data_IF_457621297446
#
_entry.id   IF_457621297446
#
_cell.length_a   1.000
_cell.length_b   1.000
_cell.length_c   1.000
_cell.angle_alpha   90.00
_cell.angle_beta   90.00
_cell.angle_gamma   90.00
#
_symmetry.space_group_name_H-M   'P 1'
#
loop_
_entity.id
_entity.type
_entity.pdbx_description
1 polymer ?
#
# COMPACT_ATOMS: atom_id res chain seq x y z
N UNK A 1 -7.51 6.23 6.80
CA UNK A 1 -6.65 6.53 5.58
C UNK A 1 -7.11 7.03 4.47
N UNK A 2 -6.83 7.61 3.47
CA UNK A 2 -7.55 7.51 2.43
C UNK A 2 -6.49 6.97 1.02
N UNK A 3 -7.30 6.23 0.62
CA UNK A 3 -6.66 5.10 -1.04
C UNK A 3 -6.28 6.22 -1.99
N UNK A 4 -4.68 5.72 -1.81
CA UNK A 4 -3.46 6.53 -2.78
C UNK A 4 -4.77 6.04 -4.23
N UNK A 5 -5.07 4.94 -4.56
CA UNK A 5 -5.47 5.01 -5.77
C UNK A 5 -6.76 6.04 -6.46
N UNK A 6 -8.05 6.07 -5.25
CA UNK A 6 -9.06 6.63 -5.82
C UNK A 6 -9.46 7.75 -4.82
N UNK A 7 -8.58 8.34 -3.57
CA UNK A 7 -9.14 8.85 -2.54
C UNK A 7 -9.95 8.68 -1.69
N UNK A 8 -10.36 7.55 -1.92
CA UNK A 8 -11.90 6.85 -1.24
C UNK A 8 -11.26 7.01 0.42
N UNK A 9 -12.54 6.49 0.70
CA UNK A 9 -12.40 6.06 2.18
C UNK A 9 -11.87 4.99 2.70
N UNK A 10 -11.12 4.33 3.64
CA UNK A 10 -10.56 2.88 3.45
C UNK A 10 -11.07 2.28 5.21
N UNK A 11 -11.05 2.00 5.44
CA UNK A 11 -11.42 0.88 6.63
C UNK A 11 -10.68 -0.11 6.71
N UNK A 12 -10.15 -0.92 8.02
CA UNK A 12 -9.31 -1.79 9.02
C UNK A 12 -10.06 -2.88 8.41
N UNK A 13 -9.38 -3.75 7.84
CA UNK A 13 -10.03 -4.99 8.11
C UNK A 13 -9.11 -6.14 8.46
N UNK A 14 -9.86 -7.34 9.37
CA UNK A 14 -8.50 -7.97 9.87
C UNK A 14 -8.62 -9.20 8.83
N UNK A 15 -8.04 -9.39 7.87
CA UNK A 15 -7.52 -10.65 6.95
C UNK A 15 -7.03 -11.60 7.83
N UNK A 16 -7.64 -13.05 7.30
CA UNK A 16 -7.05 -14.26 7.61
C UNK A 16 -6.80 -15.65 6.86
N UNK A 17 -5.49 -15.38 6.30
CA UNK A 17 -5.52 -16.58 5.35
C UNK A 17 -5.39 -17.76 5.85
N UNK A 18 -4.57 -19.33 5.36
CA UNK A 18 -4.36 -20.31 5.78
C UNK A 18 -2.99 -20.44 6.77
N UNK A 19 -2.51 -19.71 6.64
CA UNK A 19 -0.81 -19.85 7.22
C UNK A 19 -0.90 -18.47 8.33
N UNK A 20 -1.48 -17.10 7.53
CA UNK A 20 -1.66 -15.73 8.73
C UNK A 20 -2.63 -14.79 8.65
N UNK A 21 -2.55 -14.13 9.75
CA UNK A 21 -3.70 -13.28 10.15
C UNK A 21 -2.86 -11.97 10.29
N UNK A 22 -3.30 -11.06 9.48
CA UNK A 22 -3.06 -9.88 9.83
C UNK A 22 -4.05 -8.51 9.46
N UNK A 23 -3.95 -7.30 9.52
CA UNK A 23 -4.73 -6.28 9.63
C UNK A 23 -4.47 -5.71 8.19
N UNK A 24 -5.32 -5.24 7.49
CA UNK A 24 -5.12 -4.35 6.27
C UNK A 24 -6.18 -3.46 5.86
N UNK A 25 -5.54 -2.31 5.54
CA UNK A 25 -6.72 -1.21 5.14
C UNK A 25 -7.38 -1.39 4.05
N UNK A 26 -8.46 -1.37 3.67
CA UNK A 26 -9.07 -1.80 2.15
C UNK A 26 -10.36 -0.78 1.95
N UNK A 27 -10.03 0.01 0.65
CA UNK A 27 -10.63 0.98 -0.27
C UNK A 27 -11.99 0.29 -0.46
N UNK A 28 -12.97 1.12 0.64
CA UNK A 28 -14.23 1.04 -0.02
C UNK A 28 -14.95 1.04 -1.27
N UNK A 29 -14.65 2.22 -2.12
CA UNK A 29 -14.71 2.29 -3.51
C UNK A 29 -14.27 1.47 -4.73
N UNK A 30 -13.36 1.49 -4.46
CA UNK A 30 -11.98 0.51 -5.42
C UNK A 30 -11.44 -0.43 -5.11
N UNK A 31 -11.76 -1.44 -3.77
CA UNK A 31 -11.29 -2.21 -3.15
C UNK A 31 -9.63 -2.53 -3.06
N UNK A 32 -8.76 -1.53 -3.21
CA UNK A 32 -7.70 -1.09 -3.01
C UNK A 32 -7.44 -1.60 -1.46
N UNK A 33 -5.80 -2.92 -1.07
CA UNK A 33 -5.60 -3.43 -0.07
C UNK A 33 -4.10 -2.69 0.38
N UNK A 34 -4.01 -2.44 1.41
CA UNK A 34 -2.94 -1.83 2.10
C UNK A 34 -2.44 -2.00 3.27
N UNK A 35 -1.82 -3.16 3.33
CA UNK A 35 -0.80 -3.32 4.47
C UNK A 35 -0.03 -2.41 4.91
N UNK A 36 0.88 -2.53 5.73
CA UNK A 36 1.97 -2.17 6.34
C UNK A 36 3.25 -2.71 5.11
N UNK A 37 3.13 -3.66 4.83
CA UNK A 37 4.50 -4.57 3.85
C UNK A 37 4.02 -3.92 2.53
N UNK A 38 3.03 -3.57 1.40
CA UNK A 38 2.64 -2.78 0.36
C UNK A 38 2.93 -1.62 0.84
N UNK A 39 2.63 -0.81 2.06
CA UNK A 39 3.35 0.49 2.06
C UNK A 39 4.89 0.91 2.12
N UNK A 40 5.37 -0.07 2.75
CA UNK A 40 6.88 -0.21 3.26
C UNK A 40 7.73 -0.48 1.79
N UNK A 41 7.05 -1.41 1.02
CA UNK A 41 7.52 -1.49 -0.19
C UNK A 41 7.01 -0.52 -1.17
N UNK A 42 5.86 -0.06 -1.46
CA UNK A 42 6.03 1.39 -2.12
C UNK A 42 6.85 2.26 -1.71
N UNK A 43 7.17 2.67 -0.50
CA UNK A 43 8.07 3.54 -0.14
C UNK A 43 9.70 3.37 -0.72
N UNK A 44 10.00 1.96 -0.31
CA UNK A 44 10.95 1.51 -1.60
C UNK A 44 11.42 2.07 -2.62
N UNK A 45 10.46 1.05 -3.41
CA UNK A 45 10.12 1.57 -4.92
C UNK A 45 10.25 2.88 -5.24
N UNK A 46 9.62 3.93 -4.68
CA UNK A 46 9.87 5.10 -5.19
C UNK A 46 10.73 5.72 -4.63
N UNK A 47 11.86 5.61 -3.28
CA UNK A 47 13.16 6.11 -3.42
C UNK A 47 14.00 5.47 -4.72
N UNK A 48 13.93 4.11 -4.91
CA UNK A 48 14.36 3.46 -5.91
C UNK A 48 14.62 4.61 -7.36
N UNK A 49 13.39 4.97 -7.75
CA UNK A 49 13.10 5.13 -8.93
C UNK A 49 13.74 6.70 -8.84
N UNK A 50 13.38 7.35 -7.43
CA UNK A 50 14.25 8.57 -7.04
C UNK A 50 15.42 8.70 -7.62
N UNK A 51 16.29 7.20 -6.50
CA UNK A 51 17.59 7.66 -7.08
C UNK A 51 18.20 6.94 -8.45
N UNK A 52 17.34 6.26 -9.35
CA UNK A 52 17.71 6.12 -10.80
C UNK A 52 17.80 7.02 -11.55
N UNK A 53 16.64 8.25 -11.65
CA UNK A 53 16.64 9.50 -12.03
C UNK A 53 17.69 10.47 -11.60
N UNK A 54 18.06 10.63 -10.58
CA UNK A 54 19.21 11.31 -10.02
C UNK A 54 20.18 10.59 -10.58
N UNK A 55 20.62 9.31 -10.66
CA UNK A 55 22.00 8.89 -11.18
C UNK A 55 21.83 8.67 -12.63
N UNK A 56 20.92 9.11 -13.51
CA UNK A 56 20.64 9.46 -15.02
C UNK A 56 21.18 10.70 -15.45
N UNK A 57 21.24 11.79 -14.70
CA UNK A 57 21.74 13.22 -14.97
C UNK A 57 22.87 13.29 -14.73
#
# INVERSE_FOLDING_TARGET
MKCPKCSGLMYLERLSDFFVIFNVWKCINCGALMDKTIMDNRRKSLAVLDAVETASQ
#
